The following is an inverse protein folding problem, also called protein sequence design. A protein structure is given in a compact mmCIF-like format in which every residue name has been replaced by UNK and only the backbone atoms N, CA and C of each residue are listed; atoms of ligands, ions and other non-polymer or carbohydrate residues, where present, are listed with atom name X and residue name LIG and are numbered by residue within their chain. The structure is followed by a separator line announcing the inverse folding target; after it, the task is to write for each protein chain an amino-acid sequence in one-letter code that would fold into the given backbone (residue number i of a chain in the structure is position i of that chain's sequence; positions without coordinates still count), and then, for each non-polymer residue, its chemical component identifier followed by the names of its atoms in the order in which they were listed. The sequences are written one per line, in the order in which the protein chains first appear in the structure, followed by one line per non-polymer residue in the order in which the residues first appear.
data_IF_929608231634
#
_entry.id   IF_929608231634
#
_cell.length_a   1.000
_cell.length_b   1.000
_cell.length_c   1.000
_cell.angle_alpha   90.00
_cell.angle_beta   90.00
_cell.angle_gamma   90.00
#
_symmetry.space_group_name_H-M   'P 1'
#
loop_
_entity.id
_entity.type
_entity.pdbx_description
1 polymer ?
#
# COMPACT_ATOMS: atom_id res chain seq x y z
N UNK A 1 13.65 -3.83 8.30
CA UNK A 1 13.24 -2.44 8.39
C UNK A 1 14.13 -1.77 6.55
N UNK A 2 12.85 -1.47 5.57
CA UNK A 2 14.09 -1.34 4.05
C UNK A 2 14.92 0.29 4.44
N UNK A 3 16.06 0.25 4.31
CA UNK A 3 16.90 1.19 4.50
C UNK A 3 16.31 2.26 3.10
N UNK A 4 15.53 3.36 3.78
CA UNK A 4 15.09 4.50 2.86
C UNK A 4 16.37 5.70 3.56
N UNK A 5 16.97 6.35 2.54
CA UNK A 5 17.89 7.51 2.18
C UNK A 5 16.73 8.78 3.31
N UNK A 6 18.09 9.90 2.87
CA UNK A 6 17.11 11.67 2.97
C UNK A 6 16.14 11.60 1.90
N UNK A 7 16.80 11.30 1.17
CA UNK A 7 15.84 11.81 -0.06
C UNK A 7 14.22 10.79 -0.22
N UNK A 8 14.47 9.52 0.33
CA UNK A 8 13.20 8.89 -0.14
C UNK A 8 13.79 7.63 -0.63
N UNK A 9 14.59 7.52 -1.36
CA UNK A 9 15.24 6.29 -2.09
C UNK A 9 15.39 5.11 -1.09
N UNK A 10 15.16 3.93 -1.76
CA UNK A 10 14.87 2.75 -1.26
C UNK A 10 16.68 2.00 -1.92
N UNK A 11 16.79 1.30 -1.26
CA UNK A 11 18.26 -0.06 -1.92
C UNK A 11 17.31 -0.27 -3.26
N UNK A 12 16.08 -0.30 -3.71
CA UNK A 12 15.75 -0.74 -5.08
C UNK A 12 15.57 0.57 -5.84
N UNK A 13 16.64 0.51 -6.81
CA UNK A 13 16.97 1.76 -7.70
C UNK A 13 15.21 1.82 -8.55
N UNK A 14 15.26 3.49 -8.73
CA UNK A 14 14.08 3.77 -8.76
C UNK A 14 12.87 3.88 -8.23
N UNK A 15 12.76 3.05 -6.86
CA UNK A 15 11.93 2.88 -5.71
C UNK A 15 12.38 3.87 -5.00
N UNK A 16 11.03 4.83 -4.64
CA UNK A 16 10.88 5.86 -3.66
C UNK A 16 9.54 6.05 -2.64
N UNK A 17 9.86 5.78 -1.31
CA UNK A 17 8.79 6.03 -0.08
C UNK A 17 8.88 7.01 0.38
N UNK A 18 7.45 7.30 0.89
CA UNK A 18 7.24 8.53 1.53
C UNK A 18 6.21 8.00 2.51
N UNK A 19 5.70 8.45 3.73
CA UNK A 19 4.83 8.42 4.88
C UNK A 19 4.67 7.08 5.44
N UNK A 20 3.94 7.06 6.01
CA UNK A 20 3.87 5.55 6.91
C UNK A 20 4.44 4.23 6.59
N UNK A 21 4.29 4.04 5.43
CA UNK A 21 5.43 3.33 4.72
C UNK A 21 6.61 2.84 5.08
N UNK A 22 7.22 4.18 5.25
CA UNK A 22 8.64 4.57 5.71
C UNK A 22 8.95 4.41 7.41
N UNK A 23 7.86 3.38 8.32
CA UNK A 23 7.86 3.89 9.63
C UNK A 23 7.97 5.02 10.26
N UNK A 24 8.44 6.32 9.25
CA UNK A 24 8.15 7.29 10.29
C UNK A 24 9.37 7.45 11.02
N UNK A 25 9.42 8.85 10.97
CA UNK A 25 11.22 9.60 11.92
C UNK A 25 10.80 9.28 13.11
N UNK A 26 9.63 8.55 14.23
CA UNK A 26 8.91 8.85 15.08
C UNK A 26 9.40 7.82 16.23
N UNK A 27 10.05 6.63 15.80
CA UNK A 27 11.09 5.43 16.53
C UNK A 27 9.43 4.82 17.04
N UNK A 28 9.77 4.42 18.33
CA UNK A 28 8.57 3.68 18.98
C UNK A 28 7.39 4.45 19.32
N UNK A 29 7.29 5.72 19.61
CA UNK A 29 5.94 6.40 19.99
C UNK A 29 5.68 7.96 19.29
N UNK A 30 4.55 8.04 18.27
CA UNK A 30 4.39 8.75 17.29
C UNK A 30 3.83 10.11 18.31
N UNK A 31 4.21 11.33 18.12
CA UNK A 31 4.10 12.65 18.46
C UNK A 31 2.33 12.30 17.93
N UNK A 32 1.10 12.81 18.26
CA UNK A 32 -0.12 12.91 17.55
C UNK A 32 0.01 14.82 17.26
N UNK A 33 0.08 14.43 15.84
CA UNK A 33 0.23 15.70 14.84
C UNK A 33 1.40 15.54 14.43
N UNK A 34 2.31 15.37 14.29
CA UNK A 34 3.27 15.39 12.99
C UNK A 34 3.23 14.53 12.03
N UNK A 35 1.94 13.64 12.15
CA UNK A 35 2.00 12.64 10.41
C UNK A 35 1.33 13.41 9.34
N UNK A 36 1.04 14.32 9.29
CA UNK A 36 0.51 15.21 8.11
C UNK A 36 1.38 16.04 7.62
N UNK A 37 2.48 16.61 8.29
CA UNK A 37 3.74 17.54 8.09
C UNK A 37 4.70 16.51 7.35
N UNK A 38 4.68 15.21 8.17
CA UNK A 38 5.90 13.85 8.03
C UNK A 38 5.41 13.83 6.19
N UNK A 39 4.30 13.35 5.65
CA UNK A 39 3.74 12.80 3.94
C UNK A 39 3.67 13.93 3.92
N UNK A 40 3.27 15.30 3.80
CA UNK A 40 3.41 16.63 2.76
C UNK A 40 4.96 16.77 2.55
N UNK A 41 5.85 16.55 3.97
CA UNK A 41 7.23 17.20 3.71
C UNK A 41 8.22 16.30 2.90
N UNK A 42 8.07 14.86 3.36
CA UNK A 42 8.51 13.49 3.27
C UNK A 42 8.70 13.73 1.45
N UNK A 43 6.94 13.31 1.21
CA UNK A 43 6.27 13.35 -0.07
C UNK A 43 6.87 14.20 -0.98
N UNK A 44 6.67 15.23 -0.82
CA UNK A 44 7.37 16.58 -1.47
C UNK A 44 9.19 15.85 -2.16
N UNK A 45 9.78 15.66 -1.25
CA UNK A 45 11.22 15.41 -1.33
C UNK A 45 11.00 14.05 -2.25
N UNK A 46 10.76 13.27 -1.44
CA UNK A 46 10.75 11.87 -2.93
C UNK A 46 10.43 12.26 -4.05
N UNK A 47 8.97 12.62 -3.97
CA UNK A 47 8.58 13.11 -5.15
C UNK A 47 9.65 13.74 -6.63
N UNK A 48 10.37 14.75 -5.78
CA UNK A 48 11.59 15.85 -6.28
C UNK A 48 12.39 14.87 -6.98
N UNK A 49 13.08 13.97 -5.66
CA UNK A 49 14.01 12.61 -5.58
C UNK A 49 13.41 12.06 -7.10
N UNK A 50 12.28 10.97 -7.38
CA UNK A 50 12.09 10.58 -8.39
C UNK A 50 12.21 11.04 -9.62
N UNK A 51 11.78 11.98 -9.52
CA UNK A 51 11.29 12.89 -10.71
C UNK A 51 12.93 13.27 -11.46
N UNK A 52 13.63 13.42 -10.71
CA UNK A 52 15.31 13.86 -11.08
C UNK A 52 16.38 12.16 -11.14
N UNK A 53 15.31 11.10 -10.48
CA UNK A 53 16.48 10.29 -10.37
C UNK A 53 16.90 9.52 -11.84
N UNK A 54 16.90 10.37 -13.14
CA UNK A 54 18.02 10.19 -14.63
C UNK A 54 17.66 8.86 -14.59
N UNK A 55 16.92 7.96 -14.42
CA UNK A 55 16.23 6.28 -14.40
C UNK A 55 15.70 6.80 -16.10
N UNK A 56 16.22 6.10 -17.04
CA UNK A 56 15.21 5.57 -18.43
C UNK A 56 13.80 4.91 -18.06
N UNK A 57 13.00 6.17 -18.16
CA UNK A 57 11.01 5.92 -18.08
C UNK A 57 10.80 4.60 -19.32
N UNK A 58 11.03 3.67 -19.09
CA UNK A 58 10.31 2.86 -19.94
C UNK A 58 8.43 3.28 -20.20
N UNK A 59 8.28 3.93 -21.13
CA UNK A 59 6.74 4.10 -21.84
C UNK A 59 6.34 2.70 -21.81
N UNK A 60 6.04 2.12 -20.94
CA UNK A 60 5.05 1.13 -21.04
C UNK A 60 3.19 2.01 -21.52
N UNK A 61 2.67 0.96 -22.05
CA UNK A 61 1.38 1.16 -22.07
C UNK A 61 0.43 0.48 -20.51
N UNK A 62 0.20 1.41 -19.80
CA UNK A 62 -0.16 1.00 -18.28
C UNK A 62 -1.64 -0.41 -18.28
N UNK A 63 -1.06 -1.26 -17.53
CA UNK A 63 -1.90 -2.43 -17.65
C UNK A 63 -1.67 -3.55 -16.98
N UNK A 64 -2.67 -4.10 -16.33
CA UNK A 64 -2.60 -4.71 -14.62
C UNK A 64 -1.72 -6.35 -15.17
N UNK A 65 -1.43 -6.55 -16.65
CA UNK A 65 0.18 -7.55 -16.23
C UNK A 65 0.79 -7.91 -15.59
N UNK A 66 1.80 -6.71 -14.62
CA UNK A 66 1.82 -7.05 -13.53
C UNK A 66 1.29 -7.25 -12.05
N UNK A 67 -0.13 -7.14 -12.12
CA UNK A 67 -0.82 -8.06 -11.22
C UNK A 67 -0.76 -9.24 -11.03
N UNK A 68 -0.99 -10.00 -12.67
CA UNK A 68 -1.02 -11.27 -12.84
C UNK A 68 0.51 -11.53 -12.88
N UNK A 69 1.80 -11.31 -13.04
CA UNK A 69 2.62 -11.85 -12.74
C UNK A 69 2.96 -11.51 -11.39
N UNK A 70 2.73 -10.97 -10.67
CA UNK A 70 2.43 -11.17 -8.96
C UNK A 70 1.47 -12.27 -8.54
N UNK A 71 0.76 -12.60 -9.07
CA UNK A 71 0.07 -14.04 -8.95
C UNK A 71 0.27 -15.12 -8.70
N UNK A 72 0.81 -14.94 -10.14
CA UNK A 72 1.95 -16.38 -10.45
C UNK A 72 3.47 -16.30 -9.60
N UNK A 73 3.51 -15.96 -8.83
CA UNK A 73 4.94 -15.41 -8.24
C UNK A 73 4.46 -16.18 -6.84
N UNK A 74 3.41 -15.12 -6.25
CA UNK A 74 2.31 -15.93 -5.05
C UNK A 74 2.52 -17.24 -5.46
N UNK A 75 1.47 -17.99 -6.35
CA UNK A 75 1.30 -19.33 -6.62
C UNK A 75 2.54 -20.06 -6.25
N UNK A 76 3.19 -19.23 -7.50
CA UNK A 76 4.59 -20.30 -6.85
C UNK A 76 5.21 -20.70 -5.30
N UNK A 77 5.05 -19.67 -4.92
CA UNK A 77 5.20 -19.49 -3.46
C UNK A 77 4.85 -20.20 -2.30
N UNK A 78 3.32 -20.57 -2.93
CA UNK A 78 2.11 -21.47 -2.33
C UNK A 78 1.79 -20.36 -1.52
N UNK A 79 1.09 -19.55 -1.71
CA UNK A 79 0.61 -18.34 -1.44
C UNK A 79 -1.10 -18.09 -2.06
N UNK A 80 -1.11 -18.69 -1.23
CA UNK A 80 -2.75 -18.77 -2.20
C UNK A 80 -3.70 -17.33 -1.57
N UNK A 81 -3.86 -16.28 -2.31
CA UNK A 81 -4.96 -15.07 -1.32
C UNK A 81 -6.35 -15.68 -1.43
N UNK A 82 -7.13 -16.10 -0.34
CA UNK A 82 -8.42 -16.81 -0.14
C UNK A 82 -9.15 -15.29 -0.34
N UNK A 83 -8.58 -14.82 0.29
CA UNK A 83 -9.59 -13.21 0.19
C UNK A 83 -9.43 -12.33 -0.85
N UNK A 84 -10.26 -12.30 -1.46
CA UNK A 84 -10.53 -11.38 -3.13
C UNK A 84 -11.15 -9.92 -2.59
N UNK A 85 -10.52 -8.84 -2.84
CA UNK A 85 -10.47 -7.43 -2.92
C UNK A 85 -11.76 -6.83 -3.82
N UNK A 86 -12.62 -6.34 -3.86
CA UNK A 86 -12.20 -5.40 -2.41
C UNK A 86 -13.39 -6.07 -1.57
N UNK A 87 -12.91 -6.36 -0.49
CA UNK A 87 -13.45 -6.43 1.18
C UNK A 87 -14.07 -5.34 1.21
N UNK A 88 -15.56 -5.52 1.17
CA UNK A 88 -16.34 -4.36 1.69
C UNK A 88 -16.61 -4.26 3.14
N UNK A 89 -16.35 -5.46 3.75
CA UNK A 89 -17.39 -5.59 5.38
C UNK A 89 -16.37 -6.63 5.83
N UNK A 90 -14.79 -5.89 6.52
CA UNK A 90 -13.76 -6.91 7.27
C UNK A 90 -14.93 -7.51 8.04
N UNK A 91 -13.90 -8.83 8.81
CA UNK A 91 -14.36 -9.54 10.19
C UNK A 91 -14.09 -8.63 10.97
N UNK A 92 -13.43 -7.44 11.36
CA UNK A 92 -12.85 -6.56 12.74
C UNK A 92 -14.19 -5.13 12.39
N UNK A 93 -14.77 -5.53 11.76
CA UNK A 93 -16.24 -4.31 11.57
C UNK A 93 -17.46 -4.95 12.04
N UNK A 94 -17.84 -4.04 12.66
CA UNK A 94 -19.46 -4.34 13.30
C UNK A 94 -20.71 -4.48 12.10
N UNK A 95 -20.23 -4.78 11.14
CA UNK A 95 -20.80 -4.92 9.68
C UNK A 95 -21.48 -6.41 9.66
N UNK A 96 -23.01 -6.33 10.32
CA UNK A 96 -23.84 -7.78 9.51
C UNK A 96 -24.32 -7.67 8.44
N UNK A 97 -24.39 -7.72 7.79
CA UNK A 97 -24.86 -7.57 6.12
C UNK A 97 -26.53 -7.85 6.39
N UNK A 98 -26.47 -9.38 7.02
CA UNK A 98 -27.98 -9.96 7.28
C UNK A 98 -28.99 -8.79 8.04
N UNK A 99 -28.29 -8.63 9.29
CA UNK A 99 -29.21 -7.66 10.05
C UNK A 99 -29.11 -6.50 9.48
N UNK A 100 -28.70 -5.46 9.06
CA UNK A 100 -28.27 -4.64 7.99
C UNK A 100 -29.24 -4.03 6.85
N UNK A 101 -29.38 -5.14 6.34
CA UNK A 101 -29.94 -5.14 4.85
C UNK A 101 -31.37 -5.84 5.17
N UNK A 102 -31.75 -6.35 6.37
CA UNK A 102 -33.36 -6.49 6.78
C UNK A 102 -33.76 -7.84 5.92
N UNK A 103 -32.95 -8.69 5.66
CA UNK A 103 -32.51 -10.02 5.01
C UNK A 103 -33.39 -11.38 6.20
N UNK A 104 -34.60 -11.64 6.34
CA UNK A 104 -35.21 -12.30 6.87
C UNK A 104 -35.02 -13.96 5.97
N UNK A 105 -34.27 -14.92 6.74
CA UNK A 105 -34.45 -16.14 5.93
C UNK A 105 -35.81 -16.86 6.34
N UNK A 106 -36.76 -16.79 5.10
CA UNK A 106 -37.39 -17.57 4.63
C UNK A 106 -37.27 -18.72 4.96
N UNK A 107 -38.01 -19.61 6.10
CA UNK A 107 -38.11 -21.10 6.75
C UNK A 107 -38.91 -21.71 6.04
N UNK A 108 -38.44 -22.38 4.67
CA UNK A 108 -38.69 -23.80 4.37
C UNK A 108 -38.92 -24.48 4.79
#
# INVERSE_FOLDING_TARGET
MSEINGDGATCVEGLYCAGEVTGGIHGRNRLMGNALLDIISFGRRAGKAAANCGLPLKKVRGGVGHVHDLQREMTRAGLTGDIKAPVLYPDYGKFDLREHAGLQEQQL
#
